data_IF_621646422980
#
_entry.id   IF_621646422980
#
_cell.length_a   1.000
_cell.length_b   1.000
_cell.length_c   1.000
_cell.angle_alpha   90.00
_cell.angle_beta   90.00
_cell.angle_gamma   90.00
#
_symmetry.space_group_name_H-M   'P 1'
#
loop_
_entity.id
_entity.type
_entity.pdbx_description
1 polymer ?
2 non-polymer ?
3 non-polymer ?
4 water ?
#
# COMPACT_ATOMS: atom_id res chain seq x y z
N UNK A 1 -18.11 -10.02 8.18
CA UNK A 1 -16.81 -10.30 7.50
C UNK A 1 -16.24 -9.06 6.80
N UNK A 2 -16.80 -8.66 5.63
CA UNK A 2 -16.10 -7.71 4.76
C UNK A 2 -15.98 -6.29 5.32
N UNK A 3 -15.03 -5.53 4.76
CA UNK A 3 -15.15 -4.08 4.52
C UNK A 3 -15.44 -3.91 3.03
N UNK A 4 -15.98 -2.76 2.62
CA UNK A 4 -16.24 -2.37 1.21
C UNK A 4 -14.91 -1.93 0.60
N UNK A 5 -14.67 -2.33 -0.63
CA UNK A 5 -13.55 -1.83 -1.46
C UNK A 5 -14.17 -1.02 -2.60
N UNK A 6 -13.65 0.15 -3.02
CA UNK A 6 -12.52 0.82 -2.38
C UNK A 6 -12.81 1.33 -0.96
N UNK A 7 -11.81 1.29 -0.10
CA UNK A 7 -11.94 1.68 1.32
C UNK A 7 -10.99 2.85 1.57
N UNK A 8 -11.47 3.82 2.34
CA UNK A 8 -10.68 5.01 2.73
C UNK A 8 -10.50 4.96 4.24
N UNK A 9 -9.27 4.78 4.70
CA UNK A 9 -8.93 4.82 6.13
C UNK A 9 -8.31 6.18 6.43
N UNK A 10 -8.97 7.01 7.26
CA UNK A 10 -8.37 8.24 7.74
C UNK A 10 -7.17 7.95 8.66
N UNK A 11 -6.13 8.76 8.52
CA UNK A 11 -4.92 8.78 9.35
C UNK A 11 -4.91 10.15 10.01
N UNK A 12 -5.60 10.30 11.16
CA UNK A 12 -5.77 11.60 11.81
C UNK A 12 -4.43 12.27 12.14
N UNK A 13 -4.18 13.45 11.58
CA UNK A 13 -2.93 14.18 11.87
C UNK A 13 -1.75 13.58 11.14
N UNK A 14 -2.01 12.71 10.18
CA UNK A 14 -1.04 12.16 9.22
C UNK A 14 -0.26 11.04 9.84
N UNK A 15 0.83 10.68 9.21
CA UNK A 15 1.66 9.54 9.67
C UNK A 15 2.82 10.09 10.46
N UNK A 16 3.42 9.21 11.23
CA UNK A 16 4.54 9.51 12.14
C UNK A 16 5.38 8.23 12.20
N UNK A 17 6.71 8.35 12.39
CA UNK A 17 7.54 7.19 12.67
C UNK A 17 6.95 6.41 13.86
N UNK A 18 7.02 5.09 13.76
CA UNK A 18 6.51 4.07 14.72
C UNK A 18 5.01 3.78 14.52
N UNK A 19 4.36 4.39 13.53
CA UNK A 19 2.96 4.05 13.17
C UNK A 19 2.96 2.79 12.29
N UNK A 20 2.24 1.75 12.73
CA UNK A 20 2.10 0.45 12.04
C UNK A 20 0.68 0.32 11.47
N UNK A 21 0.58 0.12 10.16
CA UNK A 21 -0.71 -0.06 9.47
C UNK A 21 -0.79 -1.50 9.02
N UNK A 22 -1.85 -2.20 9.42
CA UNK A 22 -2.07 -3.63 9.11
C UNK A 22 -3.33 -3.76 8.25
N UNK A 23 -3.19 -4.41 7.11
CA UNK A 23 -4.28 -4.67 6.13
C UNK A 23 -4.37 -6.18 5.97
N UNK A 24 -5.55 -6.75 6.26
CA UNK A 24 -5.82 -8.20 6.12
C UNK A 24 -6.85 -8.36 5.01
N UNK A 25 -6.63 -9.30 4.12
CA UNK A 25 -7.61 -9.51 3.04
C UNK A 25 -7.37 -10.82 2.36
N UNK A 26 -8.12 -11.07 1.31
CA UNK A 26 -7.91 -12.21 0.41
C UNK A 26 -7.90 -11.69 -1.02
N UNK A 27 -6.92 -12.15 -1.78
CA UNK A 27 -6.82 -11.79 -3.20
C UNK A 27 -7.90 -12.59 -3.92
N UNK A 28 -8.66 -11.92 -4.78
CA UNK A 28 -9.71 -12.59 -5.58
C UNK A 28 -9.00 -13.54 -6.53
N UNK A 29 -9.67 -14.63 -6.94
CA UNK A 29 -9.16 -15.47 -8.03
C UNK A 29 -9.09 -14.59 -9.28
N UNK A 30 -8.12 -14.76 -10.14
CA UNK A 30 -8.06 -13.94 -11.39
C UNK A 30 -7.92 -12.43 -11.09
N UNK A 31 -7.29 -12.08 -9.99
CA UNK A 31 -6.94 -10.68 -9.67
C UNK A 31 -6.04 -10.10 -10.77
N UNK A 32 -6.20 -8.81 -11.04
CA UNK A 32 -5.32 -8.04 -11.95
C UNK A 32 -4.45 -7.08 -11.12
N UNK A 33 -4.98 -6.46 -10.07
CA UNK A 33 -4.22 -5.38 -9.39
C UNK A 33 -4.69 -5.23 -7.95
N UNK A 34 -3.78 -4.75 -7.10
CA UNK A 34 -4.05 -4.21 -5.74
C UNK A 34 -3.41 -2.82 -5.74
N UNK A 35 -4.00 -1.86 -5.02
CA UNK A 35 -3.35 -0.54 -4.83
C UNK A 35 -3.59 -0.04 -3.41
N UNK A 36 -2.52 0.38 -2.74
CA UNK A 36 -2.59 1.25 -1.54
C UNK A 36 -2.13 2.65 -1.98
N UNK A 37 -2.91 3.66 -1.60
CA UNK A 37 -2.65 5.07 -1.95
C UNK A 37 -2.62 5.86 -0.65
N UNK A 38 -1.44 6.18 -0.15
CA UNK A 38 -1.29 7.16 0.96
C UNK A 38 -1.37 8.56 0.35
N UNK A 39 -2.39 9.32 0.72
CA UNK A 39 -2.71 10.59 0.05
C UNK A 39 -2.38 11.77 0.97
N UNK A 40 -1.82 12.82 0.36
CA UNK A 40 -1.70 14.18 0.95
C UNK A 40 -2.60 15.08 0.12
N UNK A 41 -3.86 15.22 0.51
CA UNK A 41 -4.87 15.86 -0.36
C UNK A 41 -4.96 15.13 -1.70
N UNK A 42 -4.82 15.83 -2.82
CA UNK A 42 -4.88 15.21 -4.17
C UNK A 42 -3.59 14.44 -4.50
N UNK A 43 -2.48 14.72 -3.84
CA UNK A 43 -1.17 14.06 -4.13
C UNK A 43 -1.17 12.65 -3.54
N UNK A 44 -0.46 11.72 -4.17
CA UNK A 44 -0.25 10.35 -3.61
C UNK A 44 1.19 10.31 -3.15
N UNK A 45 1.39 10.34 -1.83
CA UNK A 45 2.74 10.30 -1.24
C UNK A 45 3.39 8.97 -1.59
N UNK A 46 2.61 7.90 -1.54
CA UNK A 46 3.12 6.52 -1.69
C UNK A 46 1.98 5.68 -2.25
N UNK A 47 2.18 5.25 -3.48
CA UNK A 47 1.34 4.33 -4.28
C UNK A 47 2.07 2.98 -4.31
N UNK A 48 1.45 1.97 -3.74
CA UNK A 48 1.98 0.59 -3.71
C UNK A 48 1.01 -0.24 -4.55
N UNK A 49 1.49 -0.79 -5.67
CA UNK A 49 0.61 -1.31 -6.74
C UNK A 49 1.13 -2.66 -7.24
N UNK A 50 0.82 -3.78 -6.56
CA UNK A 50 1.04 -5.10 -7.15
C UNK A 50 0.20 -5.28 -8.41
N UNK A 51 0.87 -5.68 -9.48
CA UNK A 51 0.22 -5.99 -10.77
C UNK A 51 0.43 -7.47 -11.06
N UNK A 52 -0.66 -8.20 -11.26
CA UNK A 52 -0.63 -9.67 -11.42
C UNK A 52 -0.35 -10.03 -12.87
N UNK A 53 -0.61 -9.13 -13.81
CA UNK A 53 -0.29 -9.44 -15.23
C UNK A 53 0.17 -8.18 -15.94
N UNK A 54 1.45 -7.85 -15.83
CA UNK A 54 2.05 -6.80 -16.67
C UNK A 54 2.96 -7.50 -17.69
N UNK A 55 2.48 -7.62 -18.93
CA UNK A 55 3.21 -8.33 -20.01
C UNK A 55 3.58 -9.74 -19.50
N UNK A 56 2.61 -10.41 -18.86
CA UNK A 56 2.69 -11.82 -18.39
C UNK A 56 3.74 -11.98 -17.29
N UNK A 57 4.07 -10.91 -16.58
CA UNK A 57 4.91 -10.96 -15.36
C UNK A 57 4.10 -10.36 -14.20
N UNK A 58 4.46 -10.74 -12.98
CA UNK A 58 3.89 -10.19 -11.71
C UNK A 58 4.94 -9.24 -11.15
N UNK A 59 4.56 -7.99 -10.94
CA UNK A 59 5.52 -6.93 -10.50
C UNK A 59 4.80 -6.01 -9.50
N UNK A 60 5.58 -5.44 -8.59
CA UNK A 60 5.11 -4.37 -7.69
C UNK A 60 5.69 -3.05 -8.17
N UNK A 61 4.79 -2.12 -8.45
CA UNK A 61 5.14 -0.74 -8.85
C UNK A 61 4.87 0.15 -7.63
N UNK A 62 5.87 0.95 -7.26
CA UNK A 62 5.77 2.04 -6.25
C UNK A 62 6.04 3.39 -6.91
N UNK A 63 5.29 4.41 -6.55
CA UNK A 63 5.47 5.75 -7.14
C UNK A 63 4.82 6.80 -6.24
N UNK A 64 5.00 8.05 -6.63
CA UNK A 64 4.47 9.27 -6.01
C UNK A 64 3.80 10.09 -7.11
N UNK A 65 2.62 10.63 -6.82
CA UNK A 65 1.89 11.52 -7.75
C UNK A 65 1.85 12.92 -7.17
N UNK A 66 2.49 13.88 -7.84
CA UNK A 66 2.50 15.31 -7.42
C UNK A 66 1.81 16.15 -8.49
N UNK A 67 0.82 16.94 -8.10
CA UNK A 67 0.14 17.87 -9.03
C UNK A 67 -0.34 17.09 -10.24
N UNK A 68 -0.85 15.88 -10.00
CA UNK A 68 -1.40 14.98 -11.04
C UNK A 68 -0.34 14.41 -11.99
N UNK A 69 0.94 14.42 -11.67
CA UNK A 69 2.00 13.82 -12.53
C UNK A 69 2.69 12.70 -11.74
N UNK A 70 2.77 11.50 -12.30
CA UNK A 70 3.51 10.38 -11.67
C UNK A 70 5.01 10.65 -11.81
N UNK A 71 5.80 10.23 -10.83
CA UNK A 71 7.26 10.35 -10.83
C UNK A 71 7.95 9.11 -11.38
N UNK A 72 9.19 8.89 -10.96
CA UNK A 72 10.01 7.73 -11.38
C UNK A 72 9.51 6.51 -10.62
N UNK A 73 9.16 5.43 -11.33
CA UNK A 73 8.63 4.22 -10.69
C UNK A 73 9.79 3.51 -9.99
N UNK A 74 9.52 2.85 -8.87
CA UNK A 74 10.42 1.85 -8.26
C UNK A 74 9.71 0.49 -8.38
N UNK A 75 10.36 -0.46 -9.03
CA UNK A 75 9.76 -1.76 -9.41
C UNK A 75 10.45 -2.86 -8.62
N UNK A 76 9.66 -3.78 -8.06
CA UNK A 76 10.11 -4.94 -7.25
C UNK A 76 9.53 -6.20 -7.93
N UNK A 77 10.41 -7.09 -8.40
CA UNK A 77 10.04 -8.39 -9.02
C UNK A 77 9.72 -9.45 -7.96
N UNK A 78 10.13 -9.27 -6.71
CA UNK A 78 9.72 -10.19 -5.62
C UNK A 78 8.22 -10.01 -5.38
N UNK A 79 7.42 -11.05 -5.55
CA UNK A 79 5.94 -10.94 -5.60
C UNK A 79 5.31 -11.96 -4.66
N UNK A 80 5.03 -11.57 -3.39
CA UNK A 80 4.55 -12.55 -2.42
C UNK A 80 3.05 -12.85 -2.48
N UNK A 81 2.26 -12.15 -3.29
CA UNK A 81 0.80 -12.37 -3.40
C UNK A 81 0.53 -13.55 -4.34
N UNK A 82 -0.57 -14.24 -4.11
CA UNK A 82 -1.10 -15.32 -4.99
C UNK A 82 -2.62 -15.16 -5.07
N UNK A 83 -3.17 -15.21 -6.29
CA UNK A 83 -4.62 -15.13 -6.54
C UNK A 83 -5.31 -16.15 -5.64
N UNK A 84 -6.39 -15.74 -4.97
CA UNK A 84 -7.24 -16.65 -4.19
C UNK A 84 -6.75 -16.78 -2.75
N UNK A 85 -5.59 -16.23 -2.36
CA UNK A 85 -5.04 -16.56 -1.03
C UNK A 85 -5.08 -15.36 -0.10
N UNK A 86 -5.26 -15.61 1.20
CA UNK A 86 -5.23 -14.58 2.23
C UNK A 86 -3.82 -14.00 2.42
N UNK A 87 -3.79 -12.71 2.65
CA UNK A 87 -2.55 -11.94 2.88
C UNK A 87 -2.71 -11.02 4.09
N UNK A 88 -1.54 -10.60 4.56
CA UNK A 88 -1.35 -9.52 5.54
C UNK A 88 -0.31 -8.55 5.00
N UNK A 89 -0.71 -7.30 4.77
CA UNK A 89 0.25 -6.21 4.45
C UNK A 89 0.45 -5.39 5.72
N UNK A 90 1.70 -5.18 6.09
CA UNK A 90 2.06 -4.25 7.18
C UNK A 90 2.95 -3.14 6.63
N UNK A 91 2.56 -1.91 6.90
CA UNK A 91 3.33 -0.72 6.45
C UNK A 91 3.78 -0.03 7.74
N UNK A 92 5.08 0.00 7.98
CA UNK A 92 5.68 0.65 9.19
C UNK A 92 6.35 1.94 8.72
N UNK A 93 5.88 3.04 9.25
CA UNK A 93 6.46 4.38 8.97
C UNK A 93 7.75 4.52 9.78
N UNK A 94 8.87 4.67 9.08
CA UNK A 94 10.20 4.95 9.70
C UNK A 94 10.65 6.35 9.31
N UNK A 95 11.69 6.91 9.96
CA UNK A 95 12.11 8.29 9.71
C UNK A 95 12.39 8.62 8.24
N UNK A 96 13.00 7.70 7.49
CA UNK A 96 13.46 7.97 6.11
C UNK A 96 12.58 7.25 5.09
N UNK A 97 11.75 6.29 5.50
CA UNK A 97 11.01 5.49 4.50
C UNK A 97 9.78 4.81 5.08
N UNK A 98 8.91 4.39 4.17
CA UNK A 98 7.87 3.37 4.46
C UNK A 98 8.52 2.00 4.35
N UNK A 99 8.33 1.15 5.35
CA UNK A 99 8.79 -0.26 5.27
C UNK A 99 7.57 -1.16 5.10
N UNK A 100 7.58 -2.02 4.09
CA UNK A 100 6.44 -2.92 3.78
C UNK A 100 6.86 -4.37 4.03
N UNK A 101 6.08 -5.08 4.83
CA UNK A 101 6.17 -6.53 5.01
C UNK A 101 4.86 -7.17 4.58
N UNK A 102 4.94 -8.27 3.85
CA UNK A 102 3.75 -9.06 3.46
C UNK A 102 3.89 -10.46 4.10
N UNK A 103 2.88 -10.91 4.82
CA UNK A 103 2.88 -12.26 5.46
C UNK A 103 4.16 -12.40 6.29
N UNK A 104 4.50 -11.35 7.06
CA UNK A 104 5.57 -11.32 8.08
C UNK A 104 6.95 -11.43 7.44
N UNK A 105 7.08 -11.23 6.14
CA UNK A 105 8.37 -11.17 5.43
C UNK A 105 8.59 -9.75 4.89
N UNK A 106 9.76 -9.17 5.17
CA UNK A 106 10.24 -7.88 4.60
C UNK A 106 10.13 -7.93 3.09
N UNK A 107 9.52 -6.91 2.48
CA UNK A 107 9.35 -6.85 1.02
C UNK A 107 10.16 -5.69 0.45
N UNK A 108 9.95 -4.45 0.90
CA UNK A 108 10.63 -3.29 0.28
C UNK A 108 10.56 -2.10 1.23
N UNK A 109 11.41 -1.12 0.94
CA UNK A 109 11.39 0.21 1.56
C UNK A 109 11.16 1.24 0.46
N UNK A 110 10.46 2.31 0.79
CA UNK A 110 10.21 3.42 -0.15
C UNK A 110 10.60 4.72 0.54
N UNK A 111 11.66 5.37 0.06
CA UNK A 111 12.19 6.63 0.64
C UNK A 111 11.10 7.69 0.58
N UNK A 112 10.95 8.53 1.62
CA UNK A 112 9.95 9.62 1.66
C UNK A 112 10.25 10.67 0.59
N UNK A 113 9.38 10.82 -0.41
CA UNK A 113 9.51 11.91 -1.41
C UNK A 113 8.67 13.11 -0.96
N UNK A 114 7.53 12.84 -0.35
CA UNK A 114 6.65 13.82 0.31
C UNK A 114 7.14 13.91 1.75
N UNK A 115 7.53 15.11 2.16
CA UNK A 115 8.26 15.32 3.43
C UNK A 115 7.31 15.78 4.54
N UNK A 116 6.12 16.28 4.22
CA UNK A 116 5.11 16.70 5.23
C UNK A 116 4.32 15.48 5.67
N UNK A 117 4.93 14.65 6.52
CA UNK A 117 4.33 13.36 6.95
C UNK A 117 2.98 13.64 7.65
N UNK A 118 2.91 14.70 8.44
CA UNK A 118 1.70 15.07 9.21
C UNK A 118 0.55 15.53 8.29
N UNK A 119 0.74 15.61 6.97
CA UNK A 119 -0.34 15.96 6.01
C UNK A 119 -0.76 14.73 5.16
N UNK A 120 -0.11 13.58 5.35
CA UNK A 120 -0.50 12.30 4.71
C UNK A 120 -1.59 11.66 5.56
N UNK A 121 -2.84 12.06 5.32
CA UNK A 121 -3.94 11.87 6.30
C UNK A 121 -5.02 10.92 5.77
N UNK A 122 -4.76 10.19 4.69
CA UNK A 122 -5.76 9.24 4.13
C UNK A 122 -5.04 8.07 3.48
N UNK A 123 -5.48 6.84 3.77
CA UNK A 123 -5.04 5.66 3.02
C UNK A 123 -6.23 5.13 2.22
N UNK A 124 -6.08 5.05 0.91
CA UNK A 124 -7.09 4.44 0.02
C UNK A 124 -6.67 3.03 -0.32
N UNK A 125 -7.57 2.07 -0.16
CA UNK A 125 -7.30 0.64 -0.45
C UNK A 125 -8.24 0.22 -1.58
N UNK A 126 -7.72 -0.26 -2.70
CA UNK A 126 -8.56 -0.65 -3.85
C UNK A 126 -7.95 -1.85 -4.57
N UNK A 127 -8.74 -2.40 -5.50
CA UNK A 127 -8.33 -3.50 -6.37
C UNK A 127 -9.09 -4.78 -6.11
N UNK A 128 -8.51 -5.87 -6.58
CA UNK A 128 -9.19 -7.19 -6.67
C UNK A 128 -8.97 -7.97 -5.38
N UNK A 129 -9.52 -7.47 -4.26
CA UNK A 129 -9.38 -8.08 -2.91
C UNK A 129 -10.73 -8.11 -2.22
N UNK A 130 -10.92 -9.11 -1.37
CA UNK A 130 -11.87 -9.04 -0.24
C UNK A 130 -11.09 -8.45 0.94
N UNK A 131 -11.55 -7.33 1.47
CA UNK A 131 -10.86 -6.65 2.57
C UNK A 131 -11.47 -7.10 3.89
N UNK A 132 -10.64 -7.60 4.79
CA UNK A 132 -11.08 -8.13 6.09
C UNK A 132 -10.97 -7.05 7.15
N UNK A 133 -9.84 -6.38 7.22
CA UNK A 133 -9.52 -5.46 8.34
C UNK A 133 -8.48 -4.44 7.84
N UNK A 134 -8.54 -3.23 8.34
CA UNK A 134 -7.54 -2.19 8.05
C UNK A 134 -7.43 -1.34 9.29
N UNK A 135 -6.28 -1.33 9.94
CA UNK A 135 -6.17 -0.60 11.21
C UNK A 135 -4.72 -0.17 11.40
N UNK A 136 -4.51 0.64 12.43
CA UNK A 136 -3.18 1.17 12.74
C UNK A 136 -2.99 1.09 14.24
N UNK A 137 -1.73 1.10 14.62
CA UNK A 137 -1.32 1.20 16.02
C UNK A 137 0.06 1.86 16.07
N UNK A 138 0.43 2.35 17.24
CA UNK A 138 1.79 2.87 17.52
C UNK A 138 2.58 1.74 18.15
N UNK A 139 3.76 1.44 17.62
CA UNK A 139 4.67 0.45 18.24
C UNK A 139 5.82 1.19 18.93
X LIG B 1 -0.16 4.09 -11.48
X LIG B 1 1.16 4.59 -12.17
X LIG B 1 2.39 4.40 -11.28
X LIG B 1 -1.33 4.28 -12.45
X LIG B 1 -2.08 3.84 -14.68
X LIG B 1 -1.05 3.56 -13.75
X LIG B 1 -2.49 3.75 -11.90
X LIG B 1 -0.06 2.70 -11.10
X LIG B 1 3.59 4.78 -11.98
X LIG B 1 1.36 3.82 -13.40
X LIG B 1 0.30 4.00 -14.34
X LIG B 1 0.77 2.84 -15.88
X LIG B 1 2.47 3.52 -16.30
X LIG B 1 2.38 4.30 -17.54
X LIG B 1 3.65 4.89 -17.93
X LIG B 1 3.33 5.58 -19.26
X LIG B 1 2.41 6.62 -18.90
X LIG B 1 4.69 3.85 -18.16
X LIG B 1 4.34 2.94 -19.25
X LIG B 1 4.80 3.02 -16.89
X LIG B 1 5.73 2.01 -17.17
X LIG B 1 3.50 2.40 -16.52
X LIG B 1 3.71 1.59 -15.35
X LIG C 1 6.24 17.79 1.05
#
# INVERSE_FOLDING_TARGET
GPLIVPYNLPLPGGVVPRMLITILGTVKPNANRIALDFQRGNDVAFHFNPRFNENNRRVIVCNTKLDNNWGREERQSVFPFESGKPFKIQVLVEPDHFKVAVNDAHLLQYNHRVKKLNEISKLGISGDIDLTSASYTMI
4IZ C4 C5 C6 C3 O2 C2 O3 O4 O6 O5 C1 SE1 CAN OAO CAP CAV OAW CAQ OAU CAR OAT CAM OAS
CL CL
#
